data_IF_122804820164
#
_entry.id   IF_122804820164
#
_cell.length_a   1.000
_cell.length_b   1.000
_cell.length_c   1.000
_cell.angle_alpha   90.00
_cell.angle_beta   90.00
_cell.angle_gamma   90.00
#
_symmetry.space_group_name_H-M   'P 1'
#
loop_
_entity.id
_entity.type
_entity.pdbx_description
1 polymer ?
#
# COMPACT_ATOMS: atom_id res chain seq x y z
N UNK A 1 37.63 17.36 -0.65
CA UNK A 1 36.43 18.87 -1.44
C UNK A 1 35.31 18.73 -0.42
N UNK A 2 34.60 19.74 0.05
CA UNK A 2 33.37 19.44 1.20
C UNK A 2 31.97 18.62 0.94
N UNK A 3 31.64 18.67 -0.28
CA UNK A 3 30.51 18.31 -0.96
C UNK A 3 30.92 17.24 -2.04
N UNK A 4 30.76 16.33 -2.18
CA UNK A 4 30.60 14.94 -3.20
C UNK A 4 29.50 15.23 -4.01
N UNK A 5 29.23 15.10 -5.47
CA UNK A 5 28.12 15.28 -6.30
C UNK A 5 27.51 13.99 -5.77
N UNK A 6 26.02 14.21 -6.41
CA UNK A 6 25.06 13.36 -6.47
C UNK A 6 25.29 11.84 -6.87
N UNK A 7 24.79 10.83 -6.11
CA UNK A 7 25.02 9.55 -6.72
C UNK A 7 23.75 9.40 -8.16
N UNK A 8 23.95 8.41 -8.75
CA UNK A 8 22.85 7.93 -10.27
C UNK A 8 22.53 6.51 -9.63
N UNK A 9 21.24 6.13 -9.30
CA UNK A 9 20.74 4.81 -9.40
C UNK A 9 19.24 4.90 -9.79
N UNK A 10 19.60 3.53 -10.68
CA UNK A 10 18.23 3.00 -11.45
C UNK A 10 17.19 2.82 -11.34
N UNK A 11 16.26 3.63 -11.51
CA UNK A 11 14.67 3.15 -11.27
C UNK A 11 13.75 3.78 -12.24
N UNK A 12 12.65 3.03 -12.12
CA UNK A 12 11.77 3.62 -12.82
C UNK A 12 10.42 3.94 -12.11
N UNK A 13 10.10 5.13 -12.51
CA UNK A 13 8.80 5.38 -11.84
C UNK A 13 7.20 4.91 -12.60
N UNK A 14 6.20 4.33 -11.24
CA UNK A 14 5.90 3.90 -12.08
C UNK A 14 4.06 3.98 -11.50
N UNK A 15 3.28 4.60 -12.44
CA UNK A 15 1.59 4.40 -11.80
C UNK A 15 1.03 2.86 -11.43
N UNK A 16 0.75 2.18 -10.43
CA UNK A 16 0.20 0.81 -10.03
C UNK A 16 -1.41 1.12 -9.15
N UNK A 17 -2.38 1.05 -10.48
CA UNK A 17 -3.93 1.12 -9.75
C UNK A 17 -3.69 2.80 -9.69
N UNK A 18 -4.66 3.26 -8.23
CA UNK A 18 -4.78 4.73 -8.26
C UNK A 18 -3.50 5.17 -7.39
N UNK A 19 -2.43 4.40 -7.50
CA UNK A 19 -0.77 4.82 -6.59
C UNK A 19 0.19 4.94 -7.22
N UNK A 20 0.88 5.39 -7.13
CA UNK A 20 2.38 6.13 -7.80
C UNK A 20 3.64 5.77 -6.55
N UNK A 21 4.37 4.98 -7.29
CA UNK A 21 5.38 4.96 -6.42
C UNK A 21 6.77 4.86 -7.11
N UNK A 22 8.19 4.77 -6.85
CA UNK A 22 9.41 4.44 -7.23
C UNK A 22 9.90 2.70 -6.70
N UNK A 23 10.01 2.55 -8.10
CA UNK A 23 10.42 1.04 -8.60
C UNK A 23 11.92 1.17 -8.25
N UNK A 24 12.41 -0.03 -8.17
CA UNK A 24 14.27 -0.39 -7.92
C UNK A 24 14.72 -1.78 -8.43
N UNK A 25 14.79 -1.89 -8.94
CA UNK A 25 15.50 -3.88 -8.40
C UNK A 25 16.71 -3.56 -7.60
N UNK A 26 16.22 -4.86 -6.82
CA UNK A 26 17.67 -4.54 -5.21
C UNK A 26 19.32 -4.89 -5.81
N UNK A 27 19.56 -5.17 -6.91
CA UNK A 27 20.95 -4.94 -7.38
C UNK A 27 20.73 -3.66 -7.85
N UNK A 28 20.30 -2.91 -8.23
CA UNK A 28 20.49 -1.33 -8.86
C UNK A 28 21.07 -0.53 -7.46
N UNK A 29 20.53 -1.19 -6.24
CA UNK A 29 20.70 0.10 -5.22
C UNK A 29 22.34 -0.44 -5.27
N UNK A 30 22.64 0.66 -4.23
CA UNK A 30 23.64 0.73 -3.62
C UNK A 30 24.06 -0.10 -2.51
N UNK A 31 25.19 -0.93 -2.56
CA UNK A 31 25.21 -1.91 -1.90
C UNK A 31 25.13 -2.23 -0.29
N UNK A 32 25.50 -1.28 0.49
CA UNK A 32 24.25 -0.89 1.70
C UNK A 32 23.18 -0.39 1.75
N UNK A 33 22.18 -0.74 1.16
CA UNK A 33 20.77 -0.43 0.65
C UNK A 33 20.51 -1.70 0.11
N UNK A 34 21.26 -2.69 -0.27
CA UNK A 34 20.65 -4.10 -0.73
C UNK A 34 20.01 -4.66 0.38
N UNK A 35 20.31 -4.76 1.67
CA UNK A 35 19.94 -5.35 2.86
C UNK A 35 18.97 -4.08 3.65
N UNK A 36 18.21 -4.73 4.59
CA UNK A 36 17.51 -3.93 5.58
C UNK A 36 18.02 -3.10 6.03
N UNK A 37 17.97 -2.24 6.67
CA UNK A 37 18.37 -1.15 7.28
C UNK A 37 18.97 0.34 7.27
N UNK A 38 19.05 0.89 8.25
CA UNK A 38 19.15 2.13 8.11
C UNK A 38 19.43 2.57 6.77
N UNK A 39 20.49 2.36 5.95
CA UNK A 39 21.17 3.01 4.81
C UNK A 39 20.08 2.66 4.18
N UNK A 40 19.44 1.49 3.30
CA UNK A 40 17.84 1.64 2.82
C UNK A 40 17.12 2.70 3.10
N UNK A 41 16.89 2.39 4.25
CA UNK A 41 15.85 3.62 4.92
C UNK A 41 16.29 5.48 4.55
N UNK A 42 17.47 5.41 4.64
CA UNK A 42 17.83 6.98 4.52
C UNK A 42 17.94 7.24 3.33
N UNK A 43 18.17 6.12 2.21
CA UNK A 43 18.14 6.30 0.33
C UNK A 43 16.93 6.74 -0.01
N UNK A 44 15.97 5.85 0.49
CA UNK A 44 14.25 5.65 0.30
C UNK A 44 13.75 6.85 0.90
N UNK A 45 13.99 7.59 2.23
CA UNK A 45 13.47 8.61 2.44
C UNK A 45 14.15 10.15 1.56
N UNK A 46 15.61 9.89 1.11
CA UNK A 46 16.11 11.00 0.02
C UNK A 46 15.41 11.23 -1.05
N UNK A 47 15.23 9.62 -1.53
CA UNK A 47 14.69 9.82 -3.21
C UNK A 47 12.90 10.60 -2.84
N UNK A 48 12.38 10.08 -1.90
CA UNK A 48 10.56 10.34 -2.03
C UNK A 48 11.02 12.17 -1.10
N UNK A 49 11.81 12.76 -1.04
CA UNK A 49 11.96 14.01 0.03
C UNK A 49 11.67 14.47 1.22
N UNK A 50 12.08 13.32 2.01
CA UNK A 50 11.50 13.23 3.31
C UNK A 50 12.36 13.20 4.61
N UNK A 51 12.29 13.12 5.94
CA UNK A 51 11.39 14.15 6.33
C UNK A 51 11.26 15.39 5.55
N UNK A 52 9.71 16.06 5.41
CA UNK A 52 9.49 17.57 4.91
C UNK A 52 8.69 18.11 5.59
N UNK A 53 9.60 19.28 6.20
CA UNK A 53 8.69 19.89 7.47
C UNK A 53 7.32 21.15 6.87
N UNK A 54 8.03 21.06 5.31
CA UNK A 54 6.66 21.87 4.32
C UNK A 54 5.62 21.08 4.01
N UNK A 55 5.79 19.56 4.10
CA UNK A 55 4.75 18.28 4.08
C UNK A 55 4.33 19.08 1.96
N UNK A 56 5.17 19.32 1.66
CA UNK A 56 5.34 19.31 -0.37
C UNK A 56 6.21 18.06 -0.88
N UNK A 57 6.80 17.62 -0.23
CA UNK A 57 8.09 16.80 -1.04
C UNK A 57 8.29 17.26 -1.91
N UNK A 58 8.75 18.46 -2.38
CA UNK A 58 9.39 19.74 -3.44
C UNK A 58 10.74 18.62 -3.73
N UNK A 59 11.64 18.53 -2.68
CA UNK A 59 12.93 18.02 -3.12
C UNK A 59 12.86 16.74 -3.18
N UNK A 60 12.58 15.61 -3.72
CA UNK A 60 12.39 14.60 -3.84
C UNK A 60 10.82 14.31 -5.24
N UNK A 61 10.73 12.86 -5.36
CA UNK A 61 9.99 11.85 -6.32
C UNK A 61 8.92 11.72 -5.40
N UNK A 62 8.43 12.25 -3.79
CA UNK A 62 7.28 12.20 -3.30
C UNK A 62 6.37 12.98 -3.78
N UNK A 63 4.74 13.25 -3.91
CA UNK A 63 3.43 13.78 -4.23
C UNK A 63 2.66 14.41 -3.13
N UNK A 64 3.63 14.84 -1.92
CA UNK A 64 3.09 14.99 -0.56
C UNK A 64 1.62 13.92 -0.46
N UNK A 65 1.19 13.25 -0.96
CA UNK A 65 0.30 12.12 -0.33
C UNK A 65 0.12 10.90 0.19
N UNK A 66 0.11 9.87 1.02
CA UNK A 66 0.15 8.39 1.40
C UNK A 66 -0.06 7.88 -0.10
N UNK A 67 -0.54 8.03 -0.90
CA UNK A 67 -0.94 7.12 -2.38
C UNK A 67 0.33 7.50 -3.60
N UNK A 68 0.97 8.43 -2.90
CA UNK A 68 2.11 9.46 -3.89
C UNK A 68 3.47 9.24 -3.31
N UNK A 69 3.29 8.58 -2.23
CA UNK A 69 4.66 8.70 -1.05
C UNK A 69 5.38 6.87 -0.87
N UNK A 70 5.35 6.17 -2.12
CA UNK A 70 5.83 5.14 -2.11
C UNK A 70 6.91 4.50 -2.27
N UNK A 71 7.73 3.71 -2.07
CA UNK A 71 9.03 2.74 -2.49
C UNK A 71 9.26 1.33 -2.82
N UNK A 72 9.50 1.04 -3.99
CA UNK A 72 8.81 -0.35 -4.20
C UNK A 72 10.45 -1.35 -4.53
N UNK A 73 11.08 -2.33 -3.82
CA UNK A 73 11.83 -2.96 -4.06
C UNK A 73 11.44 -4.25 -4.90
N UNK A 74 12.06 -4.62 -6.06
CA UNK A 74 12.07 -5.98 -6.41
C UNK A 74 13.30 -7.19 -7.25
N UNK A 75 13.01 -8.26 -6.45
CA UNK A 75 14.22 -8.97 -6.72
C UNK A 75 13.62 -10.32 -7.22
N UNK A 76 14.86 -10.98 -7.92
CA UNK A 76 14.79 -12.53 -8.43
C UNK A 76 13.99 -12.98 -6.82
N UNK A 77 12.94 -14.09 -6.90
CA UNK A 77 12.54 -14.94 -5.81
C UNK A 77 13.32 -16.15 -5.74
N UNK A 78 13.93 -16.51 -4.39
CA UNK A 78 14.40 -17.66 -3.71
C UNK A 78 12.99 -18.60 -3.87
N UNK A 79 12.24 -18.38 -3.41
CA UNK A 79 11.02 -18.84 -3.37
C UNK A 79 10.76 -20.18 -4.02
N UNK A 80 10.36 -21.49 -4.04
CA UNK A 80 9.91 -22.16 -4.65
C UNK A 80 8.51 -21.76 -5.34
N UNK A 81 7.75 -21.90 -6.42
CA UNK A 81 6.82 -21.15 -7.30
C UNK A 81 6.81 -20.11 -7.34
N UNK A 82 7.88 -19.05 -7.48
CA UNK A 82 7.41 -17.31 -7.18
C UNK A 82 8.62 -16.97 -7.91
N UNK A 83 8.74 -16.02 -8.76
CA UNK A 83 9.08 -15.46 -9.68
C UNK A 83 10.12 -14.31 -9.41
N UNK A 84 9.35 -13.65 -8.43
CA UNK A 84 9.96 -12.41 -8.51
C UNK A 84 9.14 -12.06 -6.24
N UNK A 85 10.53 -11.28 -5.68
CA UNK A 85 9.87 -10.92 -4.47
C UNK A 85 9.77 -9.60 -4.91
N UNK A 86 8.70 -8.72 -3.88
CA UNK A 86 8.17 -7.99 -3.63
C UNK A 86 8.07 -7.25 -1.97
N UNK A 87 8.76 -6.16 -2.06
CA UNK A 87 9.11 -5.13 -1.01
C UNK A 87 8.32 -3.85 -1.11
N UNK A 88 7.89 -3.92 -0.13
CA UNK A 88 6.97 -2.23 -0.06
C UNK A 88 7.28 -1.66 0.95
N UNK A 89 7.89 -0.19 0.82
CA UNK A 89 8.16 0.77 1.63
C UNK A 89 7.08 1.62 1.70
N UNK A 90 6.37 1.98 2.60
CA UNK A 90 5.35 3.50 2.84
C UNK A 90 6.66 3.99 3.44
N UNK A 91 6.73 5.33 2.64
CA UNK A 91 7.60 6.72 3.10
C UNK A 91 6.95 8.08 3.48
N UNK A 92 6.87 7.93 5.40
CA UNK A 92 5.90 9.15 5.91
C UNK A 92 6.90 10.29 5.45
N UNK A 93 5.75 11.09 5.18
CA UNK A 93 5.81 12.54 5.01
C UNK A 93 6.69 13.54 5.85
N UNK A 94 6.39 13.45 6.66
CA UNK A 94 6.62 13.99 8.06
C UNK A 94 7.60 13.65 9.37
N UNK A 95 7.83 12.19 9.17
CA UNK A 95 9.21 11.59 9.94
C UNK A 95 9.75 11.01 9.03
N UNK A 96 11.59 10.91 9.77
CA UNK A 96 12.12 10.11 9.24
C UNK A 96 12.04 8.49 9.43
N UNK A 97 10.84 8.04 8.90
CA UNK A 97 10.25 6.79 8.57
C UNK A 97 10.00 5.92 7.23
N UNK A 98 10.20 4.68 7.48
CA UNK A 98 9.79 3.74 5.75
C UNK A 98 9.01 2.91 7.15
N UNK A 99 7.76 2.80 6.69
CA UNK A 99 6.92 1.20 6.87
C UNK A 99 7.00 0.11 6.28
N UNK A 100 7.26 -0.49 6.92
CA UNK A 100 7.78 -2.27 6.01
C UNK A 100 6.48 -2.78 6.34
N UNK A 101 5.35 -2.79 7.25
CA UNK A 101 4.70 -3.80 7.66
C UNK A 101 3.55 -4.56 6.75
N UNK A 102 2.68 -3.72 6.00
CA UNK A 102 1.79 -3.81 5.14
C UNK A 102 2.38 -4.14 3.54
N UNK A 103 1.74 -4.70 2.77
CA UNK A 103 0.90 -4.58 1.08
C UNK A 103 0.70 -3.45 0.87
N UNK A 104 0.73 -2.86 -0.38
CA UNK A 104 -0.09 -1.78 -1.56
C UNK A 104 -0.68 -2.68 -2.65
N UNK A 105 -1.49 -2.99 -2.72
CA UNK A 105 -2.54 -3.52 -3.72
C UNK A 105 -2.50 -2.90 -4.95
N UNK A 106 -2.41 -1.60 -5.06
CA UNK A 106 -2.53 -1.14 -6.31
C UNK A 106 -1.33 -0.92 -6.61
N UNK A 107 0.23 -0.58 -6.08
CA UNK A 107 1.30 -1.08 -6.36
C UNK A 107 1.57 -2.54 -6.63
N UNK A 108 1.25 -3.39 -6.63
CA UNK A 108 0.74 -4.80 -6.83
C UNK A 108 0.91 -5.16 -8.67
N UNK A 109 0.15 -4.51 -9.05
CA UNK A 109 -0.30 -3.77 -10.48
C UNK A 109 0.93 -3.57 -11.42
N UNK A 110 1.61 -3.06 -10.91
CA UNK A 110 3.05 -2.32 -11.41
C UNK A 110 4.12 -3.63 -11.26
N UNK A 111 4.22 -4.27 -9.96
CA UNK A 111 5.03 -5.27 -9.53
C UNK A 111 5.34 -6.03 -10.94
N UNK A 112 4.40 -6.83 -11.63
CA UNK A 112 4.73 -7.73 -12.87
C UNK A 112 4.76 -7.05 -13.79
N UNK A 113 4.55 -6.11 -14.39
CA UNK A 113 5.04 -5.09 -15.09
C UNK A 113 6.47 -4.96 -15.10
N UNK A 114 7.13 -4.31 -14.02
CA UNK A 114 8.32 -3.73 -13.70
C UNK A 114 9.22 -5.17 -13.29
N UNK A 115 8.56 -6.48 -13.36
CA UNK A 115 9.27 -7.41 -12.94
C UNK A 115 9.96 -8.07 -14.40
N UNK A 116 8.42 -7.79 -15.49
CA UNK A 116 9.14 -7.78 -16.71
C UNK A 116 9.99 -7.50 -17.40
N UNK A 117 9.49 -6.61 -17.31
CA UNK A 117 10.38 -4.98 -18.64
C UNK A 117 12.33 -5.06 -17.64
N UNK A 118 12.24 -5.52 -16.35
CA UNK A 118 13.48 -5.20 -15.79
C UNK A 118 14.37 -6.57 -15.63
N UNK A 119 13.78 -7.75 -16.49
CA UNK A 119 14.40 -8.76 -16.72
C UNK A 119 14.92 -9.57 -15.41
N UNK A 120 13.23 -9.68 -14.29
CA UNK A 120 13.71 -10.82 -13.30
C UNK A 120 12.69 -11.82 -13.05
N UNK A 121 11.98 -11.56 -14.19
CA UNK A 121 11.26 -12.69 -14.64
C UNK A 121 12.03 -14.21 -15.50
N UNK A 122 11.73 -15.07 -15.61
CA UNK A 122 12.58 -16.17 -16.54
C UNK A 122 11.72 -15.99 -18.42
N UNK A 123 12.44 -15.76 -18.72
CA UNK A 123 12.09 -15.44 -20.53
C UNK A 123 10.99 -16.17 -21.31
N UNK A 124 11.01 -17.63 -20.79
CA UNK A 124 10.31 -18.90 -21.18
C UNK A 124 9.26 -18.63 -20.52
N UNK A 125 9.04 -17.93 -19.18
CA UNK A 125 7.44 -17.16 -18.90
C UNK A 125 6.82 -15.82 -19.46
N UNK A 126 7.53 -15.42 -20.29
CA UNK A 126 6.75 -14.57 -21.30
C UNK A 126 6.86 -14.89 -22.44
N UNK A 127 5.15 -14.94 -23.12
CA UNK A 127 5.23 -15.02 -23.64
C UNK A 127 5.45 -13.90 -25.58
N UNK A 128 5.61 -14.23 -26.24
CA UNK A 128 5.71 -13.28 -27.40
C UNK A 128 4.47 -12.17 -27.34
N UNK A 129 3.15 -13.07 -27.12
CA UNK A 129 1.52 -12.28 -27.34
C UNK A 129 1.10 -13.11 -26.59
N UNK A 130 0.03 -12.46 -25.81
CA UNK A 130 -1.26 -13.18 -24.56
C UNK A 130 -0.42 -12.43 -23.68
N UNK A 131 -0.89 -13.29 -22.16
CA UNK A 131 -0.61 -13.36 -20.96
C UNK A 131 0.82 -13.87 -20.46
N UNK A 132 1.43 -13.00 -19.82
CA UNK A 132 2.79 -13.74 -18.52
C UNK A 132 2.20 -13.58 -17.08
N UNK A 133 1.82 -15.13 -16.59
CA UNK A 133 1.41 -14.76 -15.19
C UNK A 133 2.65 -14.97 -14.42
N UNK A 134 2.76 -13.59 -13.83
CA UNK A 134 3.69 -13.39 -12.64
C UNK A 134 3.47 -13.63 -11.15
N UNK A 135 4.28 -14.70 -10.62
CA UNK A 135 3.85 -15.26 -9.42
C UNK A 135 5.15 -14.19 -8.50
N UNK A 136 4.42 -13.24 -7.58
CA UNK A 136 4.88 -12.03 -6.43
C UNK A 136 4.85 -13.10 -5.03
N UNK A 137 5.78 -13.33 -4.35
CA UNK A 137 6.01 -13.56 -3.15
C UNK A 137 6.00 -11.75 -2.44
N UNK A 138 4.97 -11.07 -1.97
CA UNK A 138 5.19 -10.15 -1.05
C UNK A 138 5.38 -10.59 0.08
N UNK A 139 6.80 -9.97 0.44
CA UNK A 139 8.05 -10.40 1.54
C UNK A 139 7.60 -9.32 2.62
N UNK A 140 7.29 -8.27 2.30
CA UNK A 140 6.34 -7.35 3.63
C UNK A 140 5.37 -8.37 4.56
N UNK A 141 4.27 -9.43 4.02
CA UNK A 141 3.00 -10.17 4.36
C UNK A 141 3.61 -10.99 4.54
N UNK A 142 4.35 -12.04 3.50
CA UNK A 142 4.37 -13.06 3.61
C UNK A 142 3.39 -14.16 2.64
N UNK A 143 2.73 -13.58 1.64
CA UNK A 143 1.98 -14.32 0.81
C UNK A 143 2.01 -13.64 -0.35
N UNK A 144 1.59 -14.86 -1.44
CA UNK A 144 1.45 -14.83 -3.10
C UNK A 144 0.28 -14.05 -3.41
N UNK A 145 0.87 -13.43 -4.50
CA UNK A 145 -0.03 -12.58 -5.62
C UNK A 145 0.47 -13.10 -6.90
N UNK A 146 -0.77 -13.09 -7.93
CA UNK A 146 -1.13 -13.18 -9.04
C UNK A 146 -0.79 -11.87 -9.84
N UNK A 147 0.02 -11.79 -10.80
CA UNK A 147 -0.37 -10.80 -12.15
C UNK A 147 -0.18 -11.22 -13.26
N UNK A 148 -1.36 -11.16 -13.96
CA UNK A 148 -2.03 -11.49 -15.03
C UNK A 148 -1.23 -10.65 -16.05
N UNK A 149 -0.16 -10.15 -16.69
CA UNK A 149 0.53 -9.39 -17.05
C UNK A 149 0.10 -9.26 -19.13
N UNK A 150 -0.75 -8.69 -19.68
CA UNK A 150 -0.58 -8.71 -21.06
C UNK A 150 0.45 -8.38 -22.07
N UNK A 151 0.60 -8.79 -22.75
CA UNK A 151 1.97 -8.95 -23.70
C UNK A 151 1.87 -9.18 -24.78
N UNK A 152 2.43 -8.02 -25.28
CA UNK A 152 2.61 -7.68 -27.11
C UNK A 152 4.09 -8.02 -27.67
N UNK A 153 4.28 -8.42 -28.74
CA UNK A 153 5.65 -8.31 -29.39
C UNK A 153 6.59 -8.84 -27.99
N UNK A 154 6.38 -9.42 -27.53
CA UNK A 154 7.59 -9.72 -26.50
C UNK A 154 7.68 -8.88 -25.06
N UNK A 155 6.81 -7.63 -25.20
CA UNK A 155 6.84 -6.50 -24.21
C UNK A 155 5.68 -6.44 -23.12
N UNK A 156 5.88 -5.76 -22.61
CA UNK A 156 4.77 -5.39 -21.62
C UNK A 156 3.53 -4.53 -22.82
N UNK A 157 2.81 -5.12 -22.40
CA UNK A 157 0.98 -3.92 -22.97
C UNK A 157 0.93 -3.24 -22.07
N UNK A 158 0.87 -1.94 -21.78
CA UNK A 158 0.99 -1.29 -21.48
C UNK A 158 -0.85 -0.34 -21.36
N UNK A 159 -0.55 -0.10 -22.90
CA UNK A 159 -2.14 0.90 -23.19
C UNK A 159 -2.91 -0.35 -23.46
N UNK A 160 -3.97 -0.05 -23.14
CA UNK A 160 -5.40 -0.09 -23.36
C UNK A 160 -6.64 0.95 -23.22
N UNK A 161 -7.79 -0.25 -23.22
CA UNK A 161 -9.37 0.92 -22.99
C UNK A 161 -9.71 0.63 -21.89
N UNK A 162 -9.46 -0.89 -20.98
CA UNK A 162 -9.83 -0.79 -19.43
C UNK A 162 -9.85 0.44 -18.51
N UNK A 163 -10.96 0.73 -17.91
CA UNK A 163 -10.93 2.31 -17.25
C UNK A 163 -11.19 1.69 -15.40
N UNK A 164 -10.34 2.61 -14.74
CA UNK A 164 -10.66 2.16 -13.16
C UNK A 164 -10.76 3.83 -12.58
N UNK A 165 -11.45 3.80 -11.80
CA UNK A 165 -12.07 5.25 -10.96
C UNK A 165 -11.05 5.56 -10.23
N UNK A 166 -10.82 6.46 -10.22
CA UNK A 166 -9.65 6.94 -9.50
C UNK A 166 -8.55 7.32 -10.88
N UNK A 167 -8.48 6.87 -11.77
CA UNK A 167 -7.16 6.93 -12.56
C UNK A 167 -7.99 7.52 -13.71
N UNK A 168 -6.69 8.98 -14.30
CA UNK A 168 -7.54 10.14 -15.21
C UNK A 168 -7.45 9.10 -17.09
N UNK A 169 -6.48 8.33 -16.96
CA UNK A 169 -6.85 7.49 -18.48
C UNK A 169 -7.08 6.46 -18.76
N UNK A 170 -7.43 5.86 -19.50
CA UNK A 170 -7.53 4.28 -19.58
C UNK A 170 -6.25 3.82 -20.11
N UNK A 171 -5.54 2.59 -19.29
CA UNK A 171 -4.56 1.54 -20.03
C UNK A 171 -5.07 -0.12 -19.97
N UNK A 172 -4.23 -1.00 -19.89
CA UNK A 172 -4.19 -2.37 -20.08
C UNK A 172 -4.62 -2.85 -18.87
N UNK A 173 -5.77 -3.84 -19.14
CA UNK A 173 -5.96 -4.64 -18.06
C UNK A 173 -4.82 -5.50 -17.61
N UNK A 174 -4.76 -5.06 -15.55
CA UNK A 174 -4.04 -6.30 -15.15
C UNK A 174 -4.38 -7.17 -14.30
N UNK A 175 -5.70 -8.16 -14.34
CA UNK A 175 -5.56 -8.95 -13.02
C UNK A 175 -5.07 -9.25 -11.97
N UNK A 176 -5.60 -9.26 -11.04
CA UNK A 176 -4.61 -9.88 -9.90
C UNK A 176 -5.51 -10.69 -8.52
N UNK A 177 -4.74 -11.32 -8.65
CA UNK A 177 -5.13 -12.73 -7.64
C UNK A 177 -4.33 -12.50 -6.06
N UNK A 178 -4.77 -12.49 -5.11
CA UNK A 178 -4.31 -12.17 -3.40
C UNK A 178 -4.48 -13.65 -2.91
N UNK A 179 -3.63 -14.52 -3.07
CA UNK A 179 -3.48 -16.24 -2.33
C UNK A 179 -3.95 -16.55 -0.95
N UNK A 180 -4.73 -17.31 -0.62
CA UNK A 180 -4.71 -17.08 1.00
C UNK A 180 -4.42 -15.52 1.32
N UNK A 181 -5.64 -14.48 1.60
CA UNK A 181 -5.06 -13.36 2.20
C UNK A 181 -5.23 -13.37 3.52
N UNK A 182 -5.70 -14.14 4.13
CA UNK A 182 -5.51 -13.85 5.78
C UNK A 182 -4.39 -14.07 6.09
N UNK A 183 -4.30 -13.75 7.21
CA UNK A 183 -2.96 -13.41 8.09
C UNK A 183 -3.07 -15.14 8.76
N UNK A 184 -1.29 -15.46 8.67
CA UNK A 184 -1.52 -16.90 9.38
C UNK A 184 -0.98 -16.70 10.58
N UNK A 185 -1.58 -17.56 11.35
CA UNK A 185 -1.24 -17.81 12.80
C UNK A 185 0.02 -17.30 13.53
N UNK A 186 1.03 -17.06 12.97
CA UNK A 186 2.60 -16.39 13.02
C UNK A 186 2.94 -15.09 13.31
N UNK A 187 1.88 -14.42 12.23
CA UNK A 187 2.02 -12.95 12.49
C UNK A 187 1.04 -12.16 13.53
N UNK A 188 1.79 -10.50 13.76
CA UNK A 188 0.45 -9.77 14.80
C UNK A 188 -0.65 -10.08 14.61
N UNK A 189 -1.62 -10.74 15.34
CA UNK A 189 -3.21 -10.73 14.87
C UNK A 189 -3.19 -12.23 14.20
N UNK A 190 -2.54 -12.90 14.34
CA UNK A 190 -2.87 -14.27 13.46
C UNK A 190 -3.66 -15.13 13.68
N UNK A 191 -5.00 -14.37 12.81
CA UNK A 191 -6.29 -14.90 12.62
C UNK A 191 -6.92 -13.84 11.37
N UNK A 192 -7.66 -14.21 10.63
CA UNK A 192 -8.44 -13.64 9.52
C UNK A 192 -9.53 -12.75 10.50
N UNK A 193 -10.19 -13.09 11.57
CA UNK A 193 -10.55 -12.09 12.83
C UNK A 193 -9.63 -12.51 14.24
N UNK A 194 -9.10 -11.17 14.38
CA UNK A 194 -8.03 -12.00 15.51
C UNK A 194 -8.66 -11.38 16.96
N UNK A 195 -9.78 -10.81 17.23
CA UNK A 195 -10.69 -11.08 18.50
C UNK A 195 -11.46 -12.60 18.65
N UNK A 196 -11.62 -13.21 17.70
CA UNK A 196 -12.61 -14.54 17.50
C UNK A 196 -13.91 -14.03 16.67
N UNK A 197 -14.22 -12.91 17.00
CA UNK A 197 -15.57 -12.24 16.53
C UNK A 197 -15.70 -11.84 14.81
N UNK A 198 -16.99 -12.07 14.78
CA UNK A 198 -16.98 -11.32 13.28
C UNK A 198 -17.37 -9.78 13.70
N UNK A 199 -17.80 -9.47 14.72
CA UNK A 199 -18.42 -7.85 15.18
C UNK A 199 -17.75 -7.98 16.65
N UNK A 200 -16.77 -6.96 16.97
CA UNK A 200 -17.09 -6.18 18.47
C UNK A 200 -17.94 -5.22 18.83
N UNK A 201 -17.89 -5.41 19.89
CA UNK A 201 -18.14 -3.99 20.41
C UNK A 201 -16.86 -3.63 21.13
N UNK A 202 -16.20 -2.04 21.00
CA UNK A 202 -15.39 -1.87 20.32
C UNK A 202 -14.96 -0.26 21.58
N UNK A 203 -14.59 -0.57 22.65
CA UNK A 203 -15.17 0.76 23.92
C UNK A 203 -13.42 1.51 22.87
N UNK A 204 -13.94 2.79 23.29
CA UNK A 204 -13.13 3.98 22.33
C UNK A 204 -13.52 5.45 23.43
N UNK A 205 -12.26 5.36 24.53
CA UNK A 205 -12.57 6.38 25.73
C UNK A 205 -12.58 8.00 24.30
N UNK A 206 -13.48 8.26 24.94
CA UNK A 206 -14.36 10.28 24.82
C UNK A 206 -15.02 9.90 23.59
N UNK A 207 -15.21 8.89 22.80
CA UNK A 207 -16.28 8.73 21.62
C UNK A 207 -17.64 7.56 22.26
N UNK A 208 -17.06 6.31 22.84
CA UNK A 208 -18.05 5.37 23.24
C UNK A 208 -17.76 4.06 22.50
N UNK A 209 -18.92 3.17 22.74
CA UNK A 209 -18.55 2.16 22.02
C UNK A 209 -18.94 1.88 20.90
N UNK A 210 -18.32 1.44 19.99
CA UNK A 210 -18.85 1.17 18.50
C UNK A 210 -18.78 -0.38 18.02
N UNK A 211 -19.76 -0.73 17.29
CA UNK A 211 -20.04 -1.92 16.66
C UNK A 211 -18.59 -2.29 15.51
N UNK A 212 -17.70 -2.53 15.40
CA UNK A 212 -16.85 -2.95 14.84
C UNK A 212 -16.17 -4.20 14.23
N UNK A 213 -16.30 -4.90 12.87
CA UNK A 213 -15.36 -5.80 12.59
C UNK A 213 -14.29 -5.32 12.22
N UNK A 214 -13.12 -6.28 13.01
CA UNK A 214 -11.83 -6.33 12.82
C UNK A 214 -11.24 -7.55 12.08
N UNK A 215 -10.59 -7.15 10.82
CA UNK A 215 -10.30 -8.34 9.89
C UNK A 215 -8.72 -7.97 9.58
N UNK A 216 -8.04 -9.06 9.38
CA UNK A 216 -6.74 -9.40 9.06
C UNK A 216 -6.52 -10.09 7.72
N UNK A 217 -7.15 -9.43 6.46
CA UNK A 217 -7.28 -10.37 5.22
C UNK A 217 -6.26 -8.79 4.14
N UNK A 218 -5.60 -9.20 3.30
CA UNK A 218 -4.73 -8.27 2.73
C UNK A 218 -3.94 -7.76 3.87
N UNK A 219 -4.84 -6.48 4.65
CA UNK A 219 -4.26 -5.79 5.52
C UNK A 219 -4.66 -5.80 6.71
N UNK A 220 -4.89 -5.57 7.87
CA UNK A 220 -5.18 -5.55 9.15
C UNK A 220 -5.85 -4.31 8.78
N UNK A 221 -7.66 -4.48 9.12
CA UNK A 221 -8.37 -3.37 8.84
C UNK A 221 -9.57 -3.25 9.95
N UNK A 222 -10.18 -2.14 10.35
CA UNK A 222 -11.03 -1.39 11.47
C UNK A 222 -12.34 -1.40 10.71
N UNK A 223 -13.64 -2.02 10.24
CA UNK A 223 -14.86 -1.54 10.20
C UNK A 223 -15.85 -1.45 11.00
N UNK A 224 -16.38 0.23 10.75
CA UNK A 224 -17.32 0.60 11.57
C UNK A 224 -18.43 1.06 10.73
N UNK A 225 -19.58 1.01 11.21
CA UNK A 225 -20.82 1.98 10.48
C UNK A 225 -20.35 3.59 10.16
N UNK A 226 -20.91 3.87 9.46
CA UNK A 226 -21.07 5.20 9.26
C UNK A 226 -21.63 6.22 10.20
N UNK A 227 -22.89 5.40 10.43
CA UNK A 227 -23.87 6.18 11.20
C UNK A 227 -23.71 6.20 12.48
N UNK A 228 -22.32 5.54 13.16
CA UNK A 228 -22.20 5.47 14.64
C UNK A 228 -20.94 6.54 14.82
N UNK A 229 -20.33 7.23 13.68
CA UNK A 229 -19.89 7.92 13.90
C UNK A 229 -20.37 9.23 13.24
N UNK A 230 -21.16 9.77 13.06
CA UNK A 230 -22.33 10.90 12.29
C UNK A 230 -22.08 11.16 10.93
N UNK A 231 -21.47 9.94 9.96
CA UNK A 231 -21.39 10.20 8.51
C UNK A 231 -22.91 9.22 8.24
N UNK A 232 -22.46 9.67 6.51
CA UNK A 232 -23.48 8.95 5.80
C UNK A 232 -22.72 8.00 5.31
N UNK A 233 -21.60 7.70 5.23
CA UNK A 233 -20.41 6.94 3.87
C UNK A 233 -20.54 7.30 2.43
N UNK A 234 -21.13 8.75 2.32
CA UNK A 234 -20.86 9.20 1.14
C UNK A 234 -20.42 10.71 1.08
N UNK A 235 -19.38 10.84 2.07
CA UNK A 235 -18.18 11.53 2.26
C UNK A 235 -16.99 12.06 1.19
N UNK A 236 -16.91 13.11 0.77
CA UNK A 236 -15.74 12.85 -0.13
C UNK A 236 -14.30 14.11 1.02
N UNK A 237 -13.09 13.73 0.40
CA UNK A 237 -11.82 13.92 1.00
C UNK A 237 -11.85 15.38 2.00
N UNK A 238 -12.83 16.29 1.28
CA UNK A 238 -12.53 17.82 2.06
C UNK A 238 -13.50 17.81 2.82
N UNK A 239 -14.56 16.82 3.18
CA UNK A 239 -15.48 16.66 3.85
C UNK A 239 -14.70 16.48 5.37
N UNK A 240 -14.00 15.56 5.01
CA UNK A 240 -13.27 14.69 6.05
C UNK A 240 -11.72 15.10 6.66
N UNK A 241 -10.79 15.33 5.44
CA UNK A 241 -9.37 15.99 5.95
C UNK A 241 -9.20 17.21 5.97
N UNK A 242 -10.12 18.58 6.01
CA UNK A 242 -10.39 19.56 7.03
C UNK A 242 -10.71 19.56 7.60
N UNK A 243 -10.74 18.70 8.86
CA UNK A 243 -11.45 18.42 9.85
C UNK A 243 -10.76 17.91 11.06
N UNK A 244 -9.36 18.57 11.71
CA UNK A 244 -8.96 17.98 12.75
C UNK A 244 -9.71 17.45 13.93
N UNK A 245 -10.67 17.48 14.28
CA UNK A 245 -11.70 16.47 15.10
C UNK A 245 -12.29 15.33 14.83
N UNK A 246 -12.29 15.52 13.61
CA UNK A 246 -12.98 14.44 12.54
C UNK A 246 -11.45 12.83 12.57
N UNK A 247 -10.54 13.56 11.97
CA UNK A 247 -9.43 13.30 11.68
C UNK A 247 -8.62 12.50 13.19
N UNK A 248 -8.82 13.29 14.67
CA UNK A 248 -8.27 12.98 15.48
C UNK A 248 -9.11 11.90 15.93
N UNK A 249 -10.63 11.53 15.76
CA UNK A 249 -11.51 10.78 16.09
C UNK A 249 -11.22 9.78 15.42
N UNK A 250 -10.86 9.30 14.06
CA UNK A 250 -10.80 8.54 13.59
C UNK A 250 -9.37 7.73 13.76
N UNK A 251 -8.22 8.26 14.25
CA UNK A 251 -7.42 7.78 14.65
C UNK A 251 -6.96 7.16 15.92
N UNK A 252 -8.02 8.01 17.03
CA UNK A 252 -8.36 7.12 18.33
C UNK A 252 -9.34 6.24 18.07
N UNK A 253 -10.47 5.90 17.26
CA UNK A 253 -10.60 4.61 16.76
C UNK A 253 -9.75 3.36 16.38
N UNK A 254 -8.61 3.55 15.14
CA UNK A 254 -7.96 3.07 14.93
C UNK A 254 -6.52 2.60 15.69
N UNK A 255 -6.55 3.44 16.66
CA UNK A 255 -5.34 2.76 17.65
C UNK A 255 -6.36 1.98 18.87
N UNK A 256 -7.44 2.12 19.39
CA UNK A 256 -7.92 1.18 20.34
C UNK A 256 -8.44 0.46 19.66
N UNK A 257 -8.43 -0.02 18.38
CA UNK A 257 -8.60 -0.90 17.06
C UNK A 257 -7.73 -2.23 17.26
N UNK A 258 -6.58 -1.07 16.99
CA UNK A 258 -4.86 -2.06 17.00
C UNK A 258 -4.73 -2.65 18.39
N UNK A 259 -4.86 -2.22 19.11
CA UNK A 259 -4.72 -2.49 20.58
C UNK A 259 -5.74 -3.70 20.79
N UNK A 260 -6.97 -3.65 20.71
CA UNK A 260 -8.43 -4.85 20.61
C UNK A 260 -7.81 -6.04 19.76
N UNK A 261 -7.01 -6.10 18.53
CA UNK A 261 -6.73 -6.46 17.42
C UNK A 261 -5.60 -7.50 18.03
N UNK A 262 -4.87 -7.20 19.14
CA UNK A 262 -3.44 -7.73 19.52
C UNK A 262 -1.70 -7.00 18.49
N UNK A 263 -2.37 -5.75 17.44
CA UNK A 263 -1.33 -5.30 17.28
C UNK A 263 -0.30 -4.79 17.67
N UNK A 264 -0.84 -3.99 18.74
CA UNK A 264 0.22 -2.93 19.43
C UNK A 264 0.02 -3.93 21.38
N UNK A 265 0.99 -3.38 21.84
CA UNK A 265 0.86 -3.84 23.40
C UNK A 265 0.43 -2.42 24.28
N UNK A 266 0.35 -1.12 23.37
CA UNK A 266 0.19 -0.47 24.36
C UNK A 266 -0.91 0.57 23.51
N UNK A 267 -1.20 1.56 24.07
CA UNK A 267 -1.43 3.19 23.34
C UNK A 267 -0.69 3.97 22.49
N UNK A 268 0.42 4.14 22.76
CA UNK A 268 1.35 5.24 22.36
C UNK A 268 1.70 4.59 21.33
N UNK A 269 2.28 3.26 21.25
CA UNK A 269 2.94 2.40 19.98
C UNK A 269 2.01 2.83 18.58
N UNK A 270 0.74 3.31 18.90
CA UNK A 270 0.02 3.58 17.94
C UNK A 270 0.64 4.86 16.74
N UNK A 271 1.67 5.66 17.38
CA UNK A 271 1.72 6.92 17.40
C UNK A 271 3.44 6.86 16.06
N UNK A 272 3.82 5.58 16.11
CA UNK A 272 4.52 5.29 15.35
C UNK A 272 4.55 4.23 14.44
N UNK A 273 3.17 3.10 14.39
CA UNK A 273 2.18 2.22 14.00
C UNK A 273 1.39 2.76 12.96
N UNK A 274 1.83 3.90 12.02
CA UNK A 274 0.37 4.52 11.23
C UNK A 274 0.00 4.02 10.58
N UNK A 275 0.95 2.85 9.75
CA UNK A 275 0.75 2.36 8.73
C UNK A 275 -0.61 1.26 8.49
N UNK A 276 -0.71 0.54 9.77
CA UNK A 276 -1.59 -0.39 10.38
C UNK A 276 -1.50 -0.98 11.58
N UNK A 277 -2.80 -1.01 11.60
CA UNK A 277 -4.52 -1.21 10.92
C UNK A 277 -4.83 0.17 10.06
N UNK A 278 -5.27 -0.65 9.30
CA UNK A 278 -6.48 0.70 9.05
C UNK A 278 -7.60 0.97 9.23
N UNK A 279 -8.24 1.90 9.39
CA UNK A 279 -9.54 2.18 9.53
C UNK A 279 -10.57 2.77 8.42
N UNK A 280 -11.74 2.15 8.13
CA UNK A 280 -12.72 2.60 7.48
C UNK A 280 -14.08 2.59 7.90
N UNK A 281 -14.96 3.12 7.29
CA UNK A 281 -16.34 3.25 7.84
C UNK A 281 -17.39 2.85 6.39
N UNK A 282 -18.75 2.20 6.83
CA UNK A 282 -19.32 2.02 5.75
C UNK A 282 -20.68 2.39 5.83
N UNK A 283 -21.48 1.60 4.73
CA UNK A 283 -22.88 1.99 5.24
C UNK A 283 -23.34 1.29 3.69
N UNK A 284 -24.73 1.41 3.82
CA UNK A 284 -25.83 0.64 2.84
C UNK A 284 -25.59 1.69 1.45
N UNK A 285 -25.54 1.11 0.39
CA UNK A 285 -25.69 2.00 -0.82
C UNK A 285 -26.50 3.13 -1.01
N UNK A 286 -26.07 4.11 -1.29
CA UNK A 286 -26.64 5.06 -1.26
C UNK A 286 -26.24 6.11 -2.85
N UNK A 287 -27.15 6.98 -3.20
CA UNK A 287 -26.25 7.97 -4.46
C UNK A 287 -24.96 9.09 -3.97
N UNK A 288 -24.16 9.25 -4.87
CA UNK A 288 -23.39 10.38 -4.42
C UNK A 288 -22.56 10.64 -5.85
N UNK A 289 -22.37 12.18 -5.29
CA UNK A 289 -21.14 12.58 -6.75
C UNK A 289 -19.73 12.19 -6.35
N UNK A 290 -18.84 11.13 -7.45
CA UNK A 290 -17.82 11.09 -6.79
C UNK A 290 -17.06 12.13 -6.80
N UNK A 291 -15.75 12.43 -6.67
CA UNK A 291 -14.48 13.53 -6.69
C UNK A 291 -14.50 13.87 -7.98
N UNK A 292 -14.50 12.49 -8.96
CA UNK A 292 -14.83 13.35 -10.74
C UNK A 292 -15.88 13.91 -11.25
N UNK A 293 -16.86 14.08 -10.33
CA UNK A 293 -17.94 14.76 -10.33
C UNK A 293 -18.91 14.15 -11.03
N UNK A 294 -18.78 12.32 -11.44
CA UNK A 294 -19.53 11.53 -12.16
C UNK A 294 -20.49 11.63 -10.49
N UNK A 295 -22.04 11.27 -11.10
CA UNK A 295 -22.97 10.56 -9.70
C UNK A 295 -22.73 9.27 -10.24
N UNK A 296 -22.90 8.37 -8.81
CA UNK A 296 -22.36 6.81 -9.03
C UNK A 296 -24.30 6.48 -8.05
N UNK A 297 -25.05 5.57 -8.36
CA UNK A 297 -26.01 5.50 -8.02
C UNK A 297 -25.86 3.74 -7.63
#
# INVERSE_FOLDING_TARGET
>A
MAHSPQIRIPATYMRGGTSKGVFFRLTDLPEAAQVPGAARDALLLRVIGSPDPYEKQIDGMGGATSSTSKSVIVSRSSRPDHDVDYLFGQVSIDKPFVDWSGNCGNLSAAVGPFAITSGLVDPGRVPQDGVAVVRIWQANIGKTIIAHVPISNGVVQETGDFELDGVTFPAAEVPLEFLDPAADGRGAGGSMFPTGNLVDELEVPGIGILKATMINAGIPTIFINAADIGYSGTELQGDINSDPQALARLEAIRAYGALRMGLIGNIDEAAARQHTPKVAFVAAPADYVASSGKPVA
#
